data_IF_239269931403
#
_entry.id   IF_239269931403
#
_cell.length_a   1.000
_cell.length_b   1.000
_cell.length_c   1.000
_cell.angle_alpha   90.00
_cell.angle_beta   90.00
_cell.angle_gamma   90.00
#
_symmetry.space_group_name_H-M   'P 1'
#
loop_
_entity.id
_entity.type
_entity.pdbx_description
1 polymer ?
#
# COMPACT_ATOMS: atom_id res chain seq x y z
N UNK A 1 -15.86 -5.84 -2.55
CA UNK A 1 -14.83 -6.26 -1.36
C UNK A 1 -14.79 -6.88 -0.65
N UNK A 2 -16.41 -7.42 -0.42
CA UNK A 2 -16.88 -8.57 0.56
C UNK A 2 -15.79 -10.46 0.24
N UNK A 3 -15.75 -9.97 -1.25
CA UNK A 3 -14.82 -11.52 -1.85
C UNK A 3 -13.44 -11.63 -1.59
N UNK A 4 -12.95 -10.35 -1.64
CA UNK A 4 -11.45 -10.00 -1.52
C UNK A 4 -11.34 -10.03 0.26
N UNK A 5 -12.09 -9.80 1.42
CA UNK A 5 -12.00 -9.94 2.35
C UNK A 5 -12.43 -11.60 3.12
N UNK A 6 -13.15 -12.45 2.33
CA UNK A 6 -13.32 -13.37 2.64
C UNK A 6 -12.38 -14.34 2.11
N UNK A 7 -11.54 -14.04 0.61
CA UNK A 7 -10.31 -14.59 0.54
C UNK A 7 -8.78 -14.44 1.36
N UNK A 8 -9.14 -13.36 3.07
CA UNK A 8 -8.52 -13.26 3.63
C UNK A 8 -7.13 -12.23 2.61
N UNK A 9 -7.67 -11.05 1.78
CA UNK A 9 -6.76 -9.86 1.56
C UNK A 9 -7.16 -8.78 2.70
N UNK A 10 -5.90 -8.27 2.80
CA UNK A 10 -5.78 -7.21 3.81
C UNK A 10 -5.58 -6.05 3.17
N UNK A 11 -5.47 -5.91 1.97
CA UNK A 11 -4.91 -4.98 1.15
C UNK A 11 -5.24 -4.76 0.17
N UNK A 12 -5.62 -3.77 -0.95
CA UNK A 12 -5.78 -3.84 -2.04
C UNK A 12 -5.38 -2.63 -3.11
N UNK A 13 -4.15 -2.45 -4.12
CA UNK A 13 -4.00 -1.71 -4.70
C UNK A 13 -4.17 -2.14 -6.28
N UNK A 14 -3.64 -1.43 -7.43
CA UNK A 14 -3.37 -1.33 -8.47
C UNK A 14 -1.81 -1.52 -9.32
N UNK A 15 -1.09 -1.70 -8.26
CA UNK A 15 0.52 -1.99 -8.88
C UNK A 15 0.75 -2.91 -7.82
N UNK A 16 2.40 -3.08 -7.82
CA UNK A 16 3.33 -3.70 -7.23
C UNK A 16 3.72 -4.91 -7.48
N UNK A 17 2.86 -5.83 -7.62
CA UNK A 17 2.93 -7.37 -8.13
C UNK A 17 4.13 -7.48 -9.40
N UNK A 18 3.39 -6.65 -10.28
CA UNK A 18 4.12 -6.74 -11.63
C UNK A 18 5.88 -6.55 -11.50
N UNK A 19 6.13 -5.93 -10.86
CA UNK A 19 7.59 -5.25 -10.57
C UNK A 19 7.69 -6.40 -9.48
N UNK A 20 7.33 -7.14 -8.50
CA UNK A 20 7.88 -7.66 -7.73
C UNK A 20 8.19 -9.05 -8.42
N UNK A 21 7.29 -9.67 -9.13
CA UNK A 21 7.42 -10.78 -9.84
C UNK A 21 8.56 -11.05 -10.49
N UNK A 22 8.64 -9.90 -11.52
CA UNK A 22 9.74 -9.29 -12.29
C UNK A 22 10.95 -9.22 -11.77
N UNK A 23 11.62 -8.82 -10.40
CA UNK A 23 12.48 -8.73 -9.84
C UNK A 23 12.44 -9.85 -9.05
N UNK A 24 12.16 -10.77 -8.57
CA UNK A 24 12.26 -11.97 -7.79
C UNK A 24 12.42 -13.23 -8.94
N UNK A 25 11.74 -12.66 -10.25
CA UNK A 25 12.61 -13.72 -11.32
C UNK A 25 13.88 -13.62 -11.80
N UNK A 26 14.40 -11.92 -11.37
CA UNK A 26 15.88 -11.74 -12.13
C UNK A 26 16.64 -11.65 -10.42
N UNK A 27 16.06 -12.91 -9.30
CA UNK A 27 17.04 -13.12 -7.68
C UNK A 27 17.47 -12.09 -7.04
N UNK A 28 16.26 -11.02 -6.87
CA UNK A 28 16.37 -10.10 -6.36
C UNK A 28 15.86 -10.24 -5.29
N UNK A 29 17.00 -9.62 -3.76
CA UNK A 29 16.05 -9.40 -2.33
C UNK A 29 14.62 -8.86 -2.48
N UNK A 30 13.80 -8.60 -1.89
CA UNK A 30 12.67 -7.59 -2.51
C UNK A 30 12.02 -7.37 -1.03
N UNK A 31 11.51 -6.29 -0.90
CA UNK A 31 11.00 -5.52 0.49
C UNK A 31 10.09 -4.69 -0.19
N UNK A 32 8.25 -5.08 0.21
CA UNK A 32 7.51 -4.27 -0.33
C UNK A 32 6.30 -3.88 0.72
N UNK A 33 5.85 -2.54 1.22
CA UNK A 33 4.96 -1.87 2.22
C UNK A 33 4.16 -1.46 1.64
N UNK A 34 2.71 -1.36 1.92
CA UNK A 34 1.96 -0.38 1.37
C UNK A 34 1.63 0.76 2.05
N UNK A 35 1.23 1.84 2.04
CA UNK A 35 0.91 3.41 2.81
C UNK A 35 -1.11 3.25 2.56
N UNK A 36 -1.79 2.21 3.75
CA UNK A 36 -3.37 2.40 3.78
C UNK A 36 -3.64 4.20 3.79
N UNK A 37 -4.12 4.20 2.39
CA UNK A 37 -4.26 5.50 2.27
C UNK A 37 -6.11 6.08 2.67
N UNK A 38 -7.18 5.08 2.82
CA UNK A 38 -8.61 5.12 3.10
C UNK A 38 -8.41 3.29 3.30
N UNK A 39 -10.12 3.76 4.08
CA UNK A 39 -10.83 2.44 4.74
C UNK A 39 -11.57 1.81 3.06
N UNK A 40 -11.76 0.37 3.18
CA UNK A 40 -12.43 -0.34 1.81
C UNK A 40 -13.89 -0.04 2.55
N UNK A 41 -14.89 0.63 1.92
CA UNK A 41 -16.59 0.91 1.98
C UNK A 41 -16.83 -0.77 1.38
N UNK A 42 -17.21 -1.45 2.45
CA UNK A 42 -17.85 -2.86 2.43
C UNK A 42 -19.47 -3.25 2.02
N UNK A 43 -20.12 -2.08 2.74
CA UNK A 43 -21.71 -1.92 3.00
C UNK A 43 -22.48 -1.20 2.73
N UNK A 44 -23.82 -1.39 2.29
CA UNK A 44 -24.07 -0.47 1.02
C UNK A 44 -24.45 1.09 1.77
N UNK A 45 -24.63 1.17 3.46
CA UNK A 45 -25.28 2.09 4.05
C UNK A 45 -24.33 3.19 4.23
N UNK A 46 -23.26 3.49 3.95
CA UNK A 46 -22.21 3.85 4.01
C UNK A 46 -21.23 4.28 2.88
N UNK A 47 -21.79 5.87 2.76
CA UNK A 47 -22.13 6.82 2.15
C UNK A 47 -20.64 7.38 2.17
N UNK A 48 -19.67 6.84 2.44
CA UNK A 48 -18.23 7.12 1.94
C UNK A 48 -17.57 7.14 0.76
N UNK A 49 -17.54 7.95 -0.10
CA UNK A 49 -16.85 7.97 -1.60
C UNK A 49 -15.43 8.23 -1.52
N UNK A 50 -14.62 6.93 -2.08
CA UNK A 50 -13.27 6.89 -2.02
C UNK A 50 -12.95 8.07 -3.07
N UNK A 51 -12.28 8.99 -3.09
CA UNK A 51 -11.50 9.91 -4.14
C UNK A 51 -10.02 9.99 -3.78
N UNK A 52 -9.83 10.22 -5.11
CA UNK A 52 -8.14 10.86 -5.14
C UNK A 52 -7.26 11.92 -4.29
N UNK A 53 -8.43 12.44 -4.07
CA UNK A 53 -7.80 13.77 -3.32
C UNK A 53 -7.40 13.48 -1.47
N UNK A 54 -7.55 12.78 -1.56
CA UNK A 54 -7.71 12.28 -0.18
C UNK A 54 -6.31 11.12 -0.03
N UNK A 55 -6.36 9.99 -0.92
CA UNK A 55 -5.26 9.39 -1.07
C UNK A 55 -4.10 10.11 -1.08
N UNK A 56 -4.08 11.64 -1.97
CA UNK A 56 -2.87 12.14 -2.32
C UNK A 56 -2.61 13.12 -0.99
N UNK A 57 -3.56 13.58 0.01
CA UNK A 57 -3.34 14.31 1.27
C UNK A 57 -3.23 13.46 2.31
N UNK A 58 -3.44 12.04 2.32
CA UNK A 58 -3.06 11.29 3.25
C UNK A 58 -1.64 10.53 3.01
N UNK A 59 -1.30 10.37 1.46
CA UNK A 59 0.57 10.38 1.04
C UNK A 59 1.10 11.69 1.96
N UNK A 60 0.76 13.09 1.89
CA UNK A 60 1.25 14.27 2.16
C UNK A 60 2.06 13.86 3.93
N UNK A 61 0.69 14.01 4.39
CA UNK A 61 0.40 13.75 5.91
C UNK A 61 1.59 13.03 6.28
N UNK A 62 1.37 11.58 5.83
CA UNK A 62 2.22 10.75 6.19
C UNK A 62 3.99 10.63 5.74
N UNK A 63 4.13 11.38 4.95
CA UNK A 63 5.47 11.98 4.09
C UNK A 63 6.64 12.10 5.13
N UNK A 64 6.60 12.44 6.01
CA UNK A 64 7.74 12.57 7.16
C UNK A 64 7.99 11.07 7.76
N UNK A 65 7.17 10.37 7.82
CA UNK A 65 6.89 8.84 8.83
C UNK A 65 7.90 7.89 7.72
N UNK A 66 7.23 8.41 6.50
CA UNK A 66 7.64 7.39 5.17
C UNK A 66 9.25 7.31 4.61
N UNK A 67 9.53 8.87 4.74
CA UNK A 67 10.61 9.36 4.63
C UNK A 67 11.78 8.17 6.00
N UNK A 68 11.43 8.58 6.68
CA UNK A 68 12.43 7.88 8.10
C UNK A 68 12.39 6.71 7.90
N UNK A 69 11.24 6.08 7.88
CA UNK A 69 11.06 4.36 7.68
C UNK A 69 12.29 4.38 6.70
N UNK A 70 12.03 4.73 5.23
CA UNK A 70 13.32 4.31 4.27
C UNK A 70 14.57 4.90 3.98
N UNK A 71 14.62 5.76 4.73
CA UNK A 71 16.16 6.33 5.38
C UNK A 71 16.87 4.77 6.19
N UNK A 72 16.30 4.74 7.35
CA UNK A 72 16.75 4.19 7.98
C UNK A 72 16.88 2.37 7.70
N UNK A 73 15.79 1.69 7.01
CA UNK A 73 15.92 0.68 6.12
C UNK A 73 16.85 0.26 4.97
N UNK A 74 17.16 1.78 4.45
CA UNK A 74 18.80 1.77 3.39
C UNK A 74 19.99 1.61 4.36
N UNK A 75 19.72 2.53 5.78
CA UNK A 75 21.05 2.49 6.23
C UNK A 75 21.63 1.32 7.29
N UNK A 76 20.38 0.71 7.43
CA UNK A 76 20.81 -0.96 8.41
C UNK A 76 20.70 -2.21 7.02
N UNK A 77 20.70 -1.58 5.32
CA UNK A 77 20.87 -2.65 4.40
C UNK A 77 22.52 -2.26 3.88
N UNK A 78 23.40 -1.60 4.22
CA UNK A 78 24.57 -1.56 4.24
C UNK A 78 25.41 -1.82 5.61
#
# INVERSE_FOLDING_TARGET
LRLLKTCGVDAVGMSTVHEVLTAHHAGMRIFAFSLISNKCVTDYDDDYEVNHAEVIDTGKMREPILKELVTRMVMKMC
#
